data_IF_666485269987
#
_entry.id   IF_666485269987
#
_cell.length_a   1.000
_cell.length_b   1.000
_cell.length_c   1.000
_cell.angle_alpha   90.00
_cell.angle_beta   90.00
_cell.angle_gamma   90.00
#
_symmetry.space_group_name_H-M   'P 1'
#
loop_
_entity.id
_entity.type
_entity.pdbx_description
1 polymer ?
#
# COMPACT_ATOMS: atom_id res chain seq x y z
N UNK A 1 -8.61 -8.86 3.19
CA UNK A 1 -8.51 -10.59 2.41
C UNK A 1 -7.34 -11.21 3.43
N UNK A 2 -6.48 -11.18 2.63
CA UNK A 2 -4.93 -11.61 3.32
C UNK A 2 -4.28 -10.90 4.78
N UNK A 3 -4.58 -9.98 4.99
CA UNK A 3 -4.89 -9.37 6.29
C UNK A 3 -5.99 -9.78 7.31
N UNK A 4 -6.55 -10.07 7.20
CA UNK A 4 -7.97 -10.20 7.58
C UNK A 4 -7.85 -12.05 8.19
N UNK A 5 -7.29 -12.81 7.09
CA UNK A 5 -6.97 -14.10 7.05
C UNK A 5 -5.49 -14.45 8.21
N UNK A 6 -5.13 -13.49 7.69
CA UNK A 6 -3.57 -13.87 8.69
C UNK A 6 -3.87 -13.20 10.02
N UNK A 7 -4.56 -12.36 10.48
CA UNK A 7 -4.87 -11.83 11.76
C UNK A 7 -6.05 -12.72 12.42
N UNK A 8 -6.84 -13.84 11.79
CA UNK A 8 -7.92 -14.02 11.70
C UNK A 8 -7.43 -15.59 11.93
N UNK A 9 -6.03 -15.67 11.88
CA UNK A 9 -4.83 -17.78 12.02
C UNK A 9 -4.11 -17.35 12.99
N UNK A 10 -3.84 -15.95 13.36
CA UNK A 10 -2.65 -15.98 14.19
C UNK A 10 -3.15 -15.10 15.71
N UNK A 11 -4.27 -14.22 15.55
CA UNK A 11 -5.13 -13.94 16.62
C UNK A 11 -4.39 -12.74 17.21
N UNK A 12 -3.71 -12.10 16.11
CA UNK A 12 -3.21 -10.65 16.26
C UNK A 12 -3.89 -9.15 16.53
N UNK A 13 -3.26 -8.46 17.25
CA UNK A 13 -4.16 -7.29 17.11
C UNK A 13 -4.25 -6.65 15.59
N UNK A 14 -5.25 -6.20 15.27
CA UNK A 14 -5.57 -6.20 13.23
C UNK A 14 -4.60 -5.07 13.36
N UNK A 15 -4.03 -5.10 12.38
CA UNK A 15 -3.08 -3.44 12.04
C UNK A 15 -3.66 -2.40 11.46
N UNK A 16 -4.42 -2.37 11.00
CA UNK A 16 -5.35 -1.13 10.10
C UNK A 16 -6.77 -1.09 10.75
N UNK A 17 -7.10 -0.45 11.17
CA UNK A 17 -8.63 0.02 11.36
C UNK A 17 -9.35 0.44 10.30
N UNK A 18 -11.00 -0.29 9.78
CA UNK A 18 -11.48 0.01 8.73
C UNK A 18 -11.41 1.47 8.01
N UNK A 19 -11.44 2.60 8.72
CA UNK A 19 -10.85 3.47 8.19
C UNK A 19 -9.73 3.96 7.72
N UNK A 20 -8.85 3.31 8.03
CA UNK A 20 -7.67 3.26 7.66
C UNK A 20 -7.30 2.50 5.88
N UNK A 21 -8.41 1.20 5.86
CA UNK A 21 -8.64 0.96 4.91
C UNK A 21 -9.17 1.83 3.78
N UNK A 22 -9.97 2.16 4.05
CA UNK A 22 -11.06 3.21 3.05
C UNK A 22 -10.14 4.22 2.87
N UNK A 23 -9.21 4.72 3.26
CA UNK A 23 -8.42 6.13 2.81
C UNK A 23 -7.20 5.51 2.16
N UNK A 24 -6.93 4.36 2.66
CA UNK A 24 -6.10 3.48 1.17
C UNK A 24 -6.39 3.16 -0.30
N UNK A 25 -7.47 2.37 0.43
CA UNK A 25 -8.08 2.43 -1.20
C UNK A 25 -9.10 3.66 -1.80
N UNK A 26 -9.11 4.33 -1.28
CA UNK A 26 -9.56 5.54 -2.17
C UNK A 26 -8.25 6.46 -2.67
N UNK A 27 -6.82 6.60 -1.99
CA UNK A 27 -5.73 7.35 -2.45
C UNK A 27 -5.47 5.91 -3.24
N UNK A 28 -5.27 4.82 -3.10
CA UNK A 28 -4.70 4.57 -4.14
C UNK A 28 -5.06 3.30 -5.17
N UNK A 29 -6.46 2.63 -5.12
CA UNK A 29 -7.32 1.87 -6.18
C UNK A 29 -8.35 3.36 -6.70
N UNK A 30 -9.17 3.60 -5.66
CA UNK A 30 -10.24 4.20 -6.20
C UNK A 30 -9.98 5.41 -7.35
N UNK A 31 -9.88 6.37 -6.69
CA UNK A 31 -9.17 7.64 -7.68
C UNK A 31 -8.48 7.43 -8.75
N UNK A 32 -7.40 6.66 -8.60
CA UNK A 32 -6.43 6.55 -9.42
C UNK A 32 -6.99 5.32 -10.66
N UNK A 33 -7.93 4.44 -10.79
CA UNK A 33 -8.52 3.40 -11.24
C UNK A 33 -9.81 4.25 -12.11
N UNK A 34 -10.36 5.48 -11.50
CA UNK A 34 -11.11 5.88 -12.12
C UNK A 34 -10.75 6.99 -13.24
N UNK A 35 -9.54 8.10 -12.92
CA UNK A 35 -9.13 8.78 -14.01
C UNK A 35 -7.84 7.81 -15.09
N UNK A 36 -7.57 6.64 -14.85
CA UNK A 36 -6.53 5.55 -15.62
C UNK A 36 -8.00 4.85 -16.40
N UNK A 37 -8.90 4.37 -15.93
CA UNK A 37 -10.01 4.28 -17.07
C UNK A 37 -10.18 5.67 -18.04
N UNK A 38 -10.15 6.83 -17.65
CA UNK A 38 -10.53 7.41 -18.81
C UNK A 38 -9.73 8.45 -19.39
N UNK A 39 -8.49 7.53 -19.57
CA UNK A 39 -7.15 7.31 -20.37
C UNK A 39 -7.92 6.10 -21.84
N UNK A 40 -7.40 6.75 -22.82
CA UNK A 40 -8.13 6.12 -23.88
C UNK A 40 -7.60 4.44 -23.95
N UNK A 41 -7.50 3.43 -23.73
CA UNK A 41 -7.18 2.31 -23.51
C UNK A 41 -7.31 2.18 -25.00
N UNK A 42 -6.73 1.16 -26.08
CA UNK A 42 -6.81 0.60 -27.22
C UNK A 42 -6.65 -0.76 -27.20
N UNK A 43 -6.30 -1.08 -25.86
CA UNK A 43 -5.68 -2.50 -25.65
C UNK A 43 -7.19 -3.47 -26.17
N UNK A 44 -7.14 -4.06 -26.99
CA UNK A 44 -8.19 -5.05 -26.46
C UNK A 44 -7.88 -6.35 -25.47
N UNK A 45 -9.18 -6.58 -24.77
CA UNK A 45 -9.00 -7.65 -24.17
C UNK A 45 -9.03 -8.58 -24.67
N UNK A 46 -7.36 -9.19 -24.36
CA UNK A 46 -6.96 -10.47 -24.69
C UNK A 46 -7.38 -11.73 -23.65
N UNK A 47 -7.55 -12.89 -24.75
CA UNK A 47 -8.50 -14.01 -23.37
C UNK A 47 -6.89 -14.39 -22.10
N UNK A 48 -7.60 -14.47 -20.83
CA UNK A 48 -7.06 -14.85 -19.69
C UNK A 48 -6.55 -13.84 -18.88
N UNK A 49 -7.37 -12.17 -19.11
CA UNK A 49 -6.86 -11.36 -18.62
C UNK A 49 -7.07 -11.41 -16.94
N UNK A 50 -8.04 -11.86 -16.46
CA UNK A 50 -8.61 -12.14 -15.02
C UNK A 50 -7.16 -13.31 -14.23
N UNK A 51 -6.57 -13.99 -15.33
CA UNK A 51 -5.85 -14.63 -14.64
C UNK A 51 -4.38 -13.62 -14.52
N UNK A 52 -4.21 -13.20 -15.27
CA UNK A 52 -3.21 -11.92 -15.46
C UNK A 52 -3.25 -11.01 -14.66
N UNK A 53 -4.29 -10.58 -14.25
CA UNK A 53 -4.51 -9.61 -13.19
C UNK A 53 -4.06 -9.98 -12.00
N UNK A 54 -4.80 -11.11 -11.62
CA UNK A 54 -4.83 -11.83 -10.02
C UNK A 54 -2.90 -12.56 -9.97
N UNK A 55 -2.74 -13.09 -10.83
CA UNK A 55 -1.15 -13.27 -10.80
C UNK A 55 -0.22 -12.13 -10.53
N UNK A 56 -0.64 -10.85 -10.69
CA UNK A 56 -0.08 -9.49 -10.43
C UNK A 56 -0.45 -9.13 -9.00
N UNK A 57 -1.66 -8.91 -9.27
CA UNK A 57 -2.49 -8.38 -7.75
C UNK A 57 -1.81 -9.18 -6.45
N UNK A 58 -2.33 -10.77 -6.88
CA UNK A 58 -1.89 -11.49 -5.16
C UNK A 58 -0.65 -10.90 -4.80
N UNK A 59 0.47 -11.22 -5.27
CA UNK A 59 2.13 -11.18 -5.15
C UNK A 59 2.08 -9.92 -4.61
N UNK A 60 1.76 -8.93 -4.84
CA UNK A 60 1.39 -7.01 -4.85
C UNK A 60 1.22 -6.50 -3.11
N UNK A 61 -0.21 -7.94 -3.22
CA UNK A 61 -0.69 -7.54 -1.70
C UNK A 61 -0.12 -8.23 -1.00
N UNK A 62 0.26 -9.41 -1.86
CA UNK A 62 1.22 -10.59 -0.15
C UNK A 62 2.02 -9.48 0.58
N UNK A 63 2.94 -8.74 -0.36
CA UNK A 63 4.05 -8.08 -0.12
C UNK A 63 4.00 -6.75 0.96
N UNK A 64 2.71 -6.03 0.51
CA UNK A 64 2.22 -5.16 0.95
C UNK A 64 1.66 -5.54 2.48
N UNK A 65 0.74 -6.76 2.36
CA UNK A 65 0.16 -7.19 4.06
C UNK A 65 1.90 -7.48 5.26
N UNK A 66 2.54 -8.47 4.43
CA UNK A 66 3.98 -8.90 4.68
C UNK A 66 5.01 -7.27 5.35
N UNK A 67 4.58 -7.09 4.82
CA UNK A 67 5.57 -4.93 5.37
C UNK A 67 5.06 -4.85 5.87
N UNK A 68 3.51 -4.47 6.00
CA UNK A 68 2.34 -4.20 6.94
C UNK A 68 2.25 -4.36 8.60
N UNK A 69 2.18 -5.99 8.49
CA UNK A 69 2.38 -6.62 9.34
C UNK A 69 3.89 -6.81 9.88
N UNK A 70 4.49 -7.01 9.77
CA UNK A 70 6.20 -6.73 9.59
C UNK A 70 6.54 -5.76 10.77
N UNK A 71 6.49 -4.27 10.12
CA UNK A 71 7.16 -3.48 10.90
C UNK A 71 6.02 -3.37 12.05
N UNK A 72 4.07 -3.38 11.80
CA UNK A 72 3.30 -3.69 13.09
C UNK A 72 3.85 -4.37 14.09
N UNK A 73 4.21 -6.04 14.01
CA UNK A 73 4.74 -6.12 15.20
C UNK A 73 6.00 -6.17 15.54
N UNK A 74 6.37 -5.18 15.08
CA UNK A 74 7.89 -4.80 15.41
C UNK A 74 7.89 -3.80 16.71
N UNK A 75 6.97 -2.94 15.57
CA UNK A 75 6.38 -1.53 16.75
C UNK A 75 6.08 -2.44 17.81
N UNK A 76 5.02 -3.04 18.34
CA UNK A 76 4.25 -3.94 19.12
C UNK A 76 5.47 -4.44 20.24
N UNK A 77 6.04 -4.94 19.77
CA UNK A 77 7.61 -5.53 20.82
C UNK A 77 7.76 -4.29 21.24
N UNK A 78 8.08 -2.95 21.48
CA UNK A 78 8.28 -2.50 22.56
C UNK A 78 6.60 -1.71 23.22
N UNK A 79 6.90 -2.22 24.53
CA UNK A 79 5.69 -2.13 25.44
C UNK A 79 5.44 -0.65 25.67
N UNK A 80 6.02 -0.15 25.24
CA UNK A 80 5.99 1.94 25.58
C UNK A 80 5.03 2.18 24.64
N UNK A 81 4.69 1.59 23.10
CA UNK A 81 4.15 2.02 22.40
C UNK A 81 2.74 1.53 22.33
N UNK A 82 1.71 2.48 22.90
CA UNK A 82 0.37 2.76 22.26
C UNK A 82 -0.34 1.62 21.30
N UNK A 83 -1.20 0.76 20.86
CA UNK A 83 -1.46 0.31 19.93
C UNK A 83 -1.82 0.91 19.16
N UNK A 84 -2.55 2.46 19.14
CA UNK A 84 -2.44 3.88 18.22
C UNK A 84 -1.68 4.01 17.65
N UNK A 85 0.05 4.53 17.99
CA UNK A 85 0.57 4.63 17.85
C UNK A 85 1.51 3.41 16.35
N UNK A 86 1.32 2.14 16.78
CA UNK A 86 1.98 0.86 15.62
C UNK A 86 1.15 1.40 14.67
N UNK A 87 -0.35 1.47 14.71
CA UNK A 87 -1.03 1.70 13.75
C UNK A 87 -0.81 2.76 12.61
N UNK A 88 -0.74 3.96 13.60
CA UNK A 88 0.09 4.98 12.32
C UNK A 88 1.15 4.57 11.41
N UNK A 89 1.96 3.72 11.97
CA UNK A 89 3.21 3.59 11.51
C UNK A 89 2.89 2.36 9.94
N UNK A 90 1.94 1.16 10.66
CA UNK A 90 1.81 0.36 9.23
C UNK A 90 0.62 0.88 8.41
N UNK A 91 -0.21 1.88 8.86
CA UNK A 91 -0.70 3.01 7.59
C UNK A 91 0.01 3.62 6.26
N UNK A 92 1.55 4.09 7.26
CA UNK A 92 2.56 4.91 6.62
C UNK A 92 3.21 3.81 5.73
N UNK A 93 3.51 2.32 6.08
CA UNK A 93 3.99 1.36 5.30
C UNK A 93 2.72 0.94 4.50
N UNK A 94 1.87 0.46 4.51
CA UNK A 94 0.86 0.24 3.24
C UNK A 94 0.76 1.15 2.31
N UNK A 95 0.12 2.63 2.96
CA UNK A 95 0.09 3.28 1.96
C UNK A 95 1.41 3.98 1.03
N UNK A 96 2.67 4.16 1.82
CA UNK A 96 3.49 4.00 0.90
C UNK A 96 3.93 3.13 0.03
N UNK A 97 3.89 1.88 0.53
CA UNK A 97 3.88 0.49 -0.57
C UNK A 97 3.14 0.36 -1.90
N UNK A 98 1.54 0.85 -1.04
CA UNK A 98 0.55 1.42 -2.42
C UNK A 98 0.97 1.92 -3.20
N UNK A 99 1.27 3.28 -2.62
CA UNK A 99 1.51 4.25 -3.89
C UNK A 99 3.02 4.10 -4.74
N UNK A 100 3.46 3.22 -4.26
CA UNK A 100 4.62 2.75 -5.07
C UNK A 100 4.46 1.81 -5.70
N UNK A 101 3.57 0.73 -5.73
CA UNK A 101 2.84 0.48 -6.67
C UNK A 101 1.63 0.39 -7.84
N UNK A 102 1.13 1.82 -7.37
CA UNK A 102 0.37 3.02 -8.09
C UNK A 102 1.27 3.35 -9.00
N UNK A 103 2.66 3.85 -8.74
CA UNK A 103 3.18 4.49 -9.49
C UNK A 103 4.24 3.64 -10.47
N UNK A 104 4.22 2.41 -10.23
CA UNK A 104 4.84 1.35 -11.26
C UNK A 104 3.59 0.81 -12.29
N UNK A 105 2.35 0.88 -11.59
CA UNK A 105 1.23 0.11 -12.71
C UNK A 105 0.99 1.27 -13.45
N UNK A 106 1.11 2.45 -13.38
CA UNK A 106 1.29 3.44 -14.16
C UNK A 106 2.20 3.90 -15.55
N UNK A 107 3.32 2.99 -15.63
CA UNK A 107 4.18 3.29 -16.48
C UNK A 107 3.59 2.90 -17.98
N UNK A 108 4.10 3.18 -18.69
CA UNK A 108 4.81 4.66 -18.83
C UNK A 108 4.09 5.42 -18.48
N UNK A 109 5.05 6.86 -18.18
CA UNK A 109 4.37 7.90 -17.28
C UNK A 109 3.84 8.76 -18.60
N UNK A 110 2.75 9.00 -18.90
CA UNK A 110 2.03 9.93 -19.48
C UNK A 110 2.23 11.29 -18.63
N UNK A 111 1.92 12.50 -19.38
CA UNK A 111 1.84 13.70 -18.22
C UNK A 111 0.45 13.39 -17.12
N UNK A 112 -0.99 13.10 -17.82
CA UNK A 112 -1.83 12.70 -16.71
C UNK A 112 -1.45 12.04 -15.66
N UNK A 113 -0.91 10.69 -15.79
CA UNK A 113 -0.50 9.84 -15.62
C UNK A 113 0.66 9.90 -14.22
N UNK A 114 1.33 11.30 -14.21
CA UNK A 114 2.23 11.63 -13.41
C UNK A 114 1.59 12.64 -12.74
N UNK A 115 0.38 13.88 -13.30
CA UNK A 115 0.22 14.37 -12.57
C UNK A 115 -0.74 13.87 -11.44
N UNK A 116 -1.53 12.62 -11.67
CA UNK A 116 -2.11 12.10 -10.52
C UNK A 116 -1.65 11.07 -9.54
N UNK A 117 -0.22 10.32 -10.11
CA UNK A 117 0.65 9.67 -8.81
C UNK A 117 1.48 10.92 -7.79
N UNK A 118 1.36 11.85 -8.48
CA UNK A 118 1.98 13.15 -7.75
C UNK A 118 0.79 13.52 -6.83
N UNK A 119 -0.40 13.83 -7.11
CA UNK A 119 -1.31 14.06 -6.53
C UNK A 119 -1.84 13.27 -5.61
N UNK A 120 -1.73 11.99 -6.03
CA UNK A 120 -2.09 10.99 -4.69
C UNK A 120 -0.82 10.84 -3.70
N UNK A 121 0.09 11.20 -4.40
CA UNK A 121 1.57 11.38 -2.93
C UNK A 121 0.84 12.29 -2.38
N UNK A 122 0.94 13.65 -3.10
CA UNK A 122 1.08 14.89 -1.99
C UNK A 122 -0.51 14.72 -0.99
N UNK A 123 -1.22 14.05 -1.68
CA UNK A 123 -2.19 13.94 -0.97
C UNK A 123 -2.10 13.01 0.32
N UNK A 124 -1.90 11.94 0.16
CA UNK A 124 -1.77 11.01 1.35
C UNK A 124 -0.64 11.60 2.34
N UNK A 125 0.86 12.13 2.03
CA UNK A 125 1.29 13.25 2.48
C UNK A 125 0.68 14.27 3.05
N UNK A 126 -0.02 14.86 3.04
CA UNK A 126 -1.01 16.42 3.39
C UNK A 126 -1.62 15.40 4.82
N UNK A 127 -2.39 14.17 4.57
CA UNK A 127 -3.09 13.66 5.44
C UNK A 127 -2.74 13.16 6.81
N UNK A 128 -1.17 13.46 6.79
CA UNK A 128 -0.28 13.21 7.75
C UNK A 128 0.36 14.44 7.80
N UNK A 129 0.22 15.64 7.44
CA UNK A 129 0.34 16.89 7.82
C UNK A 129 -0.65 17.82 8.88
N UNK A 130 -1.84 17.60 7.96
CA UNK A 130 -2.85 18.68 8.30
C UNK A 130 -3.47 18.10 9.58
N UNK A 131 -3.45 18.47 10.88
CA UNK A 131 -4.64 18.29 11.79
C UNK A 131 -5.57 17.41 11.43
N UNK A 132 -6.28 18.14 10.97
CA UNK A 132 -7.81 17.56 10.39
C UNK A 132 -7.87 16.38 9.89
N UNK A 133 -7.20 15.82 9.29
CA UNK A 133 -6.80 14.54 8.61
C UNK A 133 -5.70 13.78 9.68
N UNK A 134 -5.11 13.87 10.57
CA UNK A 134 -4.54 13.49 11.75
C UNK A 134 -5.67 12.80 12.54
N UNK A 135 -6.48 13.49 13.18
CA UNK A 135 -7.75 13.28 13.90
C UNK A 135 -8.68 12.36 13.18
N UNK A 136 -9.26 12.83 12.30
CA UNK A 136 -10.07 12.19 11.06
C UNK A 136 -9.27 10.63 10.94
N UNK A 137 -8.45 10.48 10.79
CA UNK A 137 -7.76 8.77 10.54
C UNK A 137 -7.09 8.36 11.64
N UNK A 138 -7.05 8.97 12.71
CA UNK A 138 -6.55 8.62 14.17
C UNK A 138 -5.00 8.23 14.36
N UNK A 139 -4.44 9.04 13.61
CA UNK A 139 -2.64 8.57 12.92
C UNK A 139 -2.43 9.86 14.23
N UNK A 140 -1.95 9.20 15.45
CA UNK A 140 -1.23 10.03 16.41
C UNK A 140 0.45 10.36 16.17
N UNK A 141 1.21 11.15 16.45
CA UNK A 141 2.36 11.54 16.71
C UNK A 141 3.20 10.35 17.02
N UNK A 142 3.90 9.76 16.01
CA UNK A 142 4.77 8.25 16.51
C UNK A 142 6.42 8.86 17.08
N UNK A 143 7.19 8.14 17.57
CA UNK A 143 8.24 8.76 17.92
C UNK A 143 8.78 8.50 16.30
N UNK A 144 10.21 8.96 16.70
CA UNK A 144 11.35 9.73 15.19
C UNK A 144 11.70 8.01 14.39
N UNK A 145 11.72 7.08 15.32
CA UNK A 145 12.41 6.12 15.36
C UNK A 145 11.51 4.97 14.24
N UNK A 146 10.28 5.51 14.61
CA UNK A 146 9.28 4.68 14.06
C UNK A 146 8.49 5.18 12.52
N UNK A 147 9.39 6.73 12.11
CA UNK A 147 8.92 6.90 10.71
C UNK A 147 10.11 6.28 10.25
N UNK A 148 11.46 6.15 10.90
CA UNK A 148 12.94 5.47 10.33
C UNK A 148 12.61 3.80 10.01
N UNK A 149 11.84 3.25 10.93
CA UNK A 149 11.24 2.15 10.60
C UNK A 149 10.50 1.88 8.99
N UNK A 150 9.42 2.45 9.29
CA UNK A 150 8.97 2.87 8.11
C UNK A 150 9.05 3.17 6.95
N UNK A 151 10.11 4.13 6.84
CA UNK A 151 11.24 4.20 5.46
C UNK A 151 12.01 2.87 5.21
N UNK A 152 12.70 2.30 5.86
CA UNK A 152 13.34 1.25 5.75
C UNK A 152 12.45 0.49 5.33
N UNK A 153 11.21 -0.25 6.09
CA UNK A 153 10.38 -1.22 5.52
C UNK A 153 9.96 -0.78 3.96
N UNK A 154 9.79 0.24 3.69
CA UNK A 154 9.46 1.14 2.40
C UNK A 154 10.56 1.13 1.17
N UNK A 155 11.86 1.28 1.65
CA UNK A 155 13.24 0.94 1.04
C UNK A 155 13.35 -0.60 0.62
N UNK A 156 12.43 -1.61 1.90
CA UNK A 156 12.73 -3.07 1.47
C UNK A 156 12.24 -3.31 0.31
N UNK A 157 10.28 -2.76 0.79
CA UNK A 157 9.62 -3.45 -0.18
C UNK A 157 9.62 -2.92 -1.66
N UNK A 158 10.70 -1.72 -1.93
CA UNK A 158 10.76 -1.48 -3.42
C UNK A 158 10.99 -2.65 -4.00
N UNK A 159 12.79 -3.24 -3.94
CA UNK A 159 13.30 -4.37 -4.71
C UNK A 159 12.45 -5.50 -4.37
N UNK A 160 11.61 -5.60 -3.17
CA UNK A 160 10.51 -6.73 -3.09
C UNK A 160 9.52 -7.08 -4.23
N UNK A 161 9.21 -5.71 -4.40
CA UNK A 161 8.03 -4.95 -5.03
C UNK A 161 8.08 -5.87 -6.45
N UNK A 162 9.86 -5.59 -7.28
CA UNK A 162 9.99 -5.67 -8.36
C UNK A 162 10.69 -7.19 -8.72
N UNK A 163 11.19 -7.81 -7.60
CA UNK A 163 11.28 -9.02 -7.53
C UNK A 163 10.21 -10.07 -7.77
N UNK A 164 9.11 -9.52 -6.92
CA UNK A 164 7.62 -10.52 -6.90
C UNK A 164 7.16 -10.27 -8.48
N UNK A 165 6.93 -9.29 -8.78
CA UNK A 165 6.80 -8.88 -10.45
C UNK A 165 7.34 -9.89 -11.28
N UNK A 166 8.62 -10.26 -11.42
CA UNK A 166 9.85 -10.71 -12.16
C UNK A 166 9.36 -12.24 -12.18
N UNK A 167 9.14 -12.64 -11.00
CA UNK A 167 8.81 -13.87 -10.58
C UNK A 167 7.20 -13.91 -10.94
N UNK A 168 6.54 -13.08 -10.94
CA UNK A 168 5.20 -13.29 -11.46
C UNK A 168 5.23 -13.68 -13.06
N UNK A 169 6.17 -12.48 -13.39
CA UNK A 169 6.16 -12.86 -14.98
C UNK A 169 6.81 -14.17 -15.61
N UNK A 170 7.96 -14.38 -14.71
CA UNK A 170 8.44 -15.97 -14.80
C UNK A 170 7.66 -16.93 -15.03
N UNK A 171 6.74 -16.70 -14.11
CA UNK A 171 5.66 -18.41 -13.30
C UNK A 171 4.88 -17.63 -15.23
N UNK A 172 4.09 -17.13 -16.05
CA UNK A 172 3.89 -16.85 -16.73
C UNK A 172 4.10 -17.65 -17.98
N UNK A 173 6.02 -17.59 -18.65
CA UNK A 173 6.60 -17.96 -19.67
C UNK A 173 5.84 -19.40 -19.87
N UNK A 174 5.56 -20.00 -18.76
CA UNK A 174 5.27 -21.25 -18.84
C UNK A 174 4.00 -22.23 -18.93
#
# INVERSE_FOLDING_TARGET
MVLSILTGVFALAYPLRPIHLSILSWFTIGIPAFFLALEANDQRVQEGFLRRVLGRAVPAGAIIAAATMGVFSLVQLDNTIDADHARTVAVLVAGSVALMNLYRTARPLNRLRATLVVTMVALFALAFLVPFGRDTFELPMTAWWAYALAAGAAAIAWPLLQLGSRVAERLHDR
#
